data_IF_350106707694
#
_entry.id   IF_350106707694
#
_cell.length_a   1.000
_cell.length_b   1.000
_cell.length_c   1.000
_cell.angle_alpha   90.00
_cell.angle_beta   90.00
_cell.angle_gamma   90.00
#
_symmetry.space_group_name_H-M   'P 1'
#
loop_
_entity.id
_entity.type
_entity.pdbx_description
1 polymer ?
#
# COMPACT_ATOMS: atom_id res chain seq x y z
N UNK A 1 -3.81 -20.17 -5.71
CA UNK A 1 -5.90 -19.71 -5.42
C UNK A 1 -5.99 -19.47 -4.41
N UNK A 2 -5.70 -17.97 -4.39
CA UNK A 2 -6.74 -17.29 -3.29
C UNK A 2 -6.29 -15.68 -4.01
N UNK A 3 -6.88 -15.80 -4.58
CA UNK A 3 -6.86 -14.47 -5.44
C UNK A 3 -7.94 -13.83 -4.68
N UNK A 4 -7.09 -12.86 -4.00
CA UNK A 4 -7.97 -12.01 -2.86
C UNK A 4 -8.34 -10.84 -3.79
N UNK A 5 -9.59 -10.82 -4.32
CA UNK A 5 -10.26 -10.36 -5.31
C UNK A 5 -9.95 -9.06 -4.27
N UNK A 6 -9.46 -7.64 -5.27
CA UNK A 6 -9.50 -6.35 -5.01
C UNK A 6 -10.80 -5.85 -4.84
N UNK A 7 -11.83 -5.70 -3.77
CA UNK A 7 -13.13 -5.18 -4.30
C UNK A 7 -13.12 -3.74 -5.52
N UNK A 8 -12.17 -2.97 -4.93
CA UNK A 8 -11.81 -1.78 -5.87
C UNK A 8 -10.77 -1.14 -5.53
N UNK A 9 -9.77 -0.68 -6.60
CA UNK A 9 -8.51 -0.27 -6.81
C UNK A 9 -8.52 1.07 -7.18
N UNK A 10 -8.22 2.00 -6.69
CA UNK A 10 -8.58 3.55 -7.02
C UNK A 10 -6.98 3.84 -6.40
N UNK A 11 -6.01 4.59 -7.53
CA UNK A 11 -4.94 5.67 -7.23
C UNK A 11 -6.05 6.90 -6.56
N UNK A 12 -4.94 6.95 -4.76
CA UNK A 12 -4.74 8.09 -4.41
C UNK A 12 -4.54 9.49 -4.75
N UNK A 13 -5.00 10.77 -4.74
CA UNK A 13 -4.54 11.70 -5.84
C UNK A 13 -3.23 12.27 -4.98
N UNK A 14 -3.12 13.35 -5.21
CA UNK A 14 -1.65 14.21 -5.20
C UNK A 14 -1.99 14.67 -3.41
N UNK A 15 -3.10 14.81 -3.01
CA UNK A 15 -3.39 14.88 -1.66
C UNK A 15 -3.22 14.15 -0.37
N UNK A 16 -3.04 12.72 -1.35
CA UNK A 16 -3.21 11.18 -0.14
C UNK A 16 -4.64 11.17 -0.21
N UNK A 17 -5.80 11.91 -0.87
CA UNK A 17 -6.82 11.41 -0.73
C UNK A 17 -7.66 10.42 -1.88
N UNK A 18 -8.22 9.70 -1.27
CA UNK A 18 -9.20 8.39 -1.98
C UNK A 18 -10.40 8.18 -1.78
N UNK A 19 -11.36 7.66 -2.36
CA UNK A 19 -12.42 7.39 -2.58
C UNK A 19 -13.35 6.56 -2.72
N UNK A 20 -13.77 5.55 -2.37
CA UNK A 20 -13.95 4.28 -2.76
C UNK A 20 -15.60 4.18 -2.48
N UNK A 21 -16.37 3.67 -3.42
CA UNK A 21 -18.04 3.86 -3.91
C UNK A 21 -18.59 2.63 -4.05
N UNK A 22 -19.69 2.31 -3.89
CA UNK A 22 -20.44 0.82 -3.50
C UNK A 22 -19.89 -0.46 -3.68
N UNK A 23 -19.73 -0.10 -2.33
CA UNK A 23 -19.14 -1.02 -0.83
C UNK A 23 -20.31 -1.25 -0.10
N UNK A 24 -20.40 -2.83 0.20
CA UNK A 24 -21.91 -2.72 0.92
C UNK A 24 -21.19 -3.20 2.73
N UNK A 25 -22.05 -3.24 3.22
CA UNK A 25 -21.85 -3.28 4.69
C UNK A 25 -20.71 -4.60 4.92
N UNK A 26 -20.01 -4.62 6.01
CA UNK A 26 -18.99 -5.36 6.40
C UNK A 26 -17.38 -5.40 6.50
N UNK A 27 -16.73 -6.38 7.12
CA UNK A 27 -15.62 -5.79 7.69
C UNK A 27 -14.12 -6.07 6.35
N UNK A 28 -13.78 -4.62 6.11
CA UNK A 28 -12.66 -4.66 4.92
C UNK A 28 -11.50 -4.65 5.32
N UNK A 29 -10.75 -5.03 4.36
CA UNK A 29 -8.94 -5.11 5.10
C UNK A 29 -8.87 -3.74 3.98
N UNK A 30 -8.01 -2.47 4.28
CA UNK A 30 -7.81 -1.49 3.43
C UNK A 30 -5.87 -1.89 3.42
N UNK A 31 -5.45 -1.89 2.39
CA UNK A 31 -4.08 -1.70 2.54
C UNK A 31 -4.04 -0.65 1.23
N UNK A 32 -3.30 0.01 1.96
CA UNK A 32 -2.22 1.67 1.13
C UNK A 32 -0.85 1.29 0.81
N UNK A 33 -0.48 1.86 -0.59
CA UNK A 33 1.28 1.77 -0.81
C UNK A 33 1.50 2.98 -1.16
N UNK A 34 2.62 3.20 -1.09
CA UNK A 34 3.02 4.92 -1.55
C UNK A 34 4.28 4.64 -1.79
N UNK A 35 5.16 5.12 -3.27
CA UNK A 35 6.21 5.00 -3.84
C UNK A 35 7.09 5.69 -2.54
N UNK A 36 8.16 4.47 -2.19
CA UNK A 36 9.10 5.39 -0.67
C UNK A 36 8.32 5.06 0.54
N UNK A 37 6.86 5.04 1.16
CA UNK A 37 6.38 4.71 1.77
C UNK A 37 6.33 2.79 2.84
N UNK A 38 6.26 2.50 3.78
CA UNK A 38 6.24 1.46 4.20
C UNK A 38 4.33 0.93 3.56
N UNK A 39 4.24 -0.08 3.03
CA UNK A 39 2.86 -0.23 3.22
C UNK A 39 2.08 -0.49 4.31
N UNK A 40 0.88 0.03 4.52
CA UNK A 40 -0.35 -0.08 5.88
C UNK A 40 -1.01 -0.46 5.37
N UNK A 41 -1.69 -1.76 6.23
CA UNK A 41 -2.74 -2.66 6.26
C UNK A 41 -4.11 -2.36 7.47
N UNK A 42 -4.97 -1.98 7.12
CA UNK A 42 -6.09 -1.54 8.31
C UNK A 42 -7.30 -2.28 8.13
N UNK A 43 -7.68 -2.95 9.57
CA UNK A 43 -8.79 -3.41 9.25
C UNK A 43 -10.45 -2.35 9.74
N UNK A 44 -11.03 -2.58 8.62
CA UNK A 44 -12.27 -0.98 8.97
C UNK A 44 -13.92 -2.15 8.42
N UNK A 45 -14.78 -1.31 9.53
CA UNK A 45 -15.70 -1.88 9.47
C UNK A 45 -16.47 -1.06 8.76
N UNK A 46 -17.46 -1.15 7.94
CA UNK A 46 -18.24 -0.64 7.20
C UNK A 46 -19.50 -0.44 7.33
N UNK A 47 -20.49 0.25 7.95
CA UNK A 47 -21.61 -0.16 7.84
C UNK A 47 -22.63 0.55 7.05
N UNK A 48 -23.74 -0.03 6.80
CA UNK A 48 -25.08 0.31 5.51
C UNK A 48 -25.39 1.47 5.59
N UNK A 49 -24.97 2.35 6.58
CA UNK A 49 -25.84 3.57 6.44
C UNK A 49 -24.90 4.62 7.01
N UNK A 50 -23.83 4.51 7.05
CA UNK A 50 -22.64 5.40 7.21
C UNK A 50 -21.67 5.62 6.48
N UNK A 51 -20.90 6.72 6.34
CA UNK A 51 -19.29 7.53 5.27
C UNK A 51 -18.71 7.06 6.65
N UNK A 52 -17.85 5.84 6.05
CA UNK A 52 -16.82 5.34 7.10
C UNK A 52 -15.68 6.13 6.76
N UNK A 53 -14.91 7.74 7.45
CA UNK A 53 -13.51 8.11 7.31
C UNK A 53 -12.57 7.56 7.85
N UNK A 54 -11.98 6.99 7.05
CA UNK A 54 -10.87 5.84 7.77
C UNK A 54 -9.20 6.94 7.33
N UNK A 55 -8.41 6.95 8.23
CA UNK A 55 -7.18 7.97 7.82
C UNK A 55 -6.12 6.57 8.29
N UNK A 56 -4.82 6.46 6.73
CA UNK A 56 -3.90 6.21 6.95
C UNK A 56 -2.95 6.48 7.05
N UNK A 57 -1.91 6.71 8.02
CA UNK A 57 -0.59 7.12 7.91
C UNK A 57 0.24 6.60 7.42
N UNK A 58 1.08 6.59 6.14
CA UNK A 58 1.80 5.88 5.59
C UNK A 58 2.87 6.63 6.31
N UNK A 59 4.09 6.15 6.75
CA UNK A 59 5.46 5.99 7.38
C UNK A 59 6.62 6.00 6.30
N UNK A 60 7.47 6.98 6.36
CA UNK A 60 8.23 7.07 4.77
C UNK A 60 9.32 5.94 5.16
N UNK A 61 9.58 4.94 4.41
CA UNK A 61 10.58 3.99 4.09
C UNK A 61 11.57 4.67 4.44
N UNK A 62 12.21 4.22 5.56
CA UNK A 62 13.57 4.81 5.49
C UNK A 62 14.45 3.96 4.14
N UNK A 63 14.68 4.71 3.58
CA UNK A 63 15.79 4.59 2.25
C UNK A 63 16.40 3.68 2.99
N UNK A 64 16.15 2.12 3.08
CA UNK A 64 17.57 1.20 3.24
C UNK A 64 18.42 1.24 2.02
N UNK A 65 19.51 2.35 2.32
CA UNK A 65 20.45 2.55 1.40
C UNK A 65 21.07 1.04 1.32
N UNK A 66 20.32 0.59 0.01
CA UNK A 66 20.80 -0.90 -0.65
C UNK A 66 22.23 -0.31 -1.36
N UNK A 67 23.09 -1.05 -0.31
CA UNK A 67 24.48 -0.78 0.00
C UNK A 67 24.33 -1.85 -0.94
N UNK A 68 23.95 -1.84 -2.29
CA UNK A 68 24.52 -2.46 -3.49
C UNK A 68 26.18 -2.21 -3.69
N UNK A 69 27.31 -2.90 -3.33
CA UNK A 69 28.02 -3.40 -4.03
C UNK A 69 28.15 -4.59 -4.42
N UNK A 70 27.17 -4.55 -6.00
CA UNK A 70 27.38 -5.37 -6.80
C UNK A 70 28.81 -5.45 -7.56
N UNK A 71 29.40 -6.22 -7.45
CA UNK A 71 30.70 -7.05 -8.09
C UNK A 71 32.05 -5.80 -8.53
N UNK A 72 32.58 -5.91 -8.02
CA UNK A 72 34.43 -5.84 -8.27
C UNK A 72 34.81 -6.95 -7.68
N UNK A 73 34.85 -8.19 -8.03
CA UNK A 73 35.77 -9.04 -7.57
C UNK A 73 35.84 -10.03 -9.10
N UNK A 74 36.24 -10.14 -9.83
CA UNK A 74 37.02 -11.07 -10.22
C UNK A 74 36.57 -11.06 -12.06
N UNK A 75 37.46 -10.25 -13.10
CA UNK A 75 37.86 -10.63 -14.57
C UNK A 75 38.97 -9.77 -14.66
N UNK A 76 40.25 -10.17 -13.95
CA UNK A 76 41.27 -10.25 -14.80
C UNK A 76 41.89 -11.33 -15.03
N UNK A 77 41.55 -12.13 -16.07
CA UNK A 77 42.16 -13.48 -16.22
C UNK A 77 43.27 -13.01 -17.26
N UNK A 78 44.59 -12.75 -16.68
CA UNK A 78 45.79 -12.75 -18.09
C UNK A 78 46.54 -13.94 -17.05
#
# INVERSE_FOLDING_TARGET
MQDGEAVDAVDTDADGAYRITDIGAGEYGLSVTAPGCEPAASLLEVAEEDDVRHDVELSPATPVAESGRADDAMSRLR
#
